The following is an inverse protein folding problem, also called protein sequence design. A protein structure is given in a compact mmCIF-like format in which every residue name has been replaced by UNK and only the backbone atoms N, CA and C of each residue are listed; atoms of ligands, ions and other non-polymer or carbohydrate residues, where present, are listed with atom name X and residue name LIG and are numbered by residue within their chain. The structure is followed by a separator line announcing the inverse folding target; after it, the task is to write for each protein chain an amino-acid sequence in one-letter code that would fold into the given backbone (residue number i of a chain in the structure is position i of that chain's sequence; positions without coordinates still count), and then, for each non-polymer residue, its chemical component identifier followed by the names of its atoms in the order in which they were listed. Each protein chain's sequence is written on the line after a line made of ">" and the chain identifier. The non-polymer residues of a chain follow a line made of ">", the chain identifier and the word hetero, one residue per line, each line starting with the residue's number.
data_IF_165461772435
#
_entry.id   IF_165461772435
#
_cell.length_a   1.000
_cell.length_b   1.000
_cell.length_c   1.000
_cell.angle_alpha   90.00
_cell.angle_beta   90.00
_cell.angle_gamma   90.00
#
_symmetry.space_group_name_H-M   'P 1'
#
loop_
_entity.id
_entity.type
_entity.pdbx_description
1 polymer ?
#
# COMPACT_ATOMS: atom_id res chain seq x y z
N UNK A 1 -9.47 -1.52 26.88
CA UNK A 1 -9.94 -2.37 26.82
C UNK A 1 -9.00 -3.36 25.45
N UNK A 2 -8.09 -4.19 25.77
CA UNK A 2 -7.19 -4.69 24.84
C UNK A 2 -7.57 -5.47 23.60
N UNK A 3 -7.01 -4.75 22.60
CA UNK A 3 -7.20 -5.17 21.10
C UNK A 3 -6.62 -6.30 21.51
N UNK A 4 -7.02 -7.44 20.41
CA UNK A 4 -6.08 -8.86 20.50
C UNK A 4 -5.82 -8.97 19.17
N UNK A 5 -4.62 -8.58 18.97
CA UNK A 5 -4.14 -8.85 17.54
C UNK A 5 -3.57 -10.26 16.84
N UNK A 6 -4.54 -10.76 16.08
CA UNK A 6 -4.42 -11.89 15.78
C UNK A 6 -6.01 -11.82 14.69
N UNK A 7 -6.45 -10.67 14.09
CA UNK A 7 -7.26 -10.18 13.29
C UNK A 7 -6.76 -10.03 11.93
N UNK A 8 -8.00 -9.70 10.98
CA UNK A 8 -7.37 -9.14 9.57
C UNK A 8 -6.83 -8.00 9.44
N UNK A 9 -7.08 -6.72 10.62
CA UNK A 9 -6.89 -5.87 10.78
C UNK A 9 -5.33 -4.91 11.19
N UNK A 10 -5.52 -4.40 10.19
CA UNK A 10 -4.01 -3.43 10.08
C UNK A 10 -3.72 -1.59 11.36
N UNK A 11 -3.22 -1.88 12.17
CA UNK A 11 -2.79 -0.36 12.73
C UNK A 11 -2.35 -0.01 12.25
N UNK A 12 -2.34 1.55 11.62
CA UNK A 12 -1.94 2.50 11.45
C UNK A 12 -0.55 3.23 12.31
N UNK A 13 0.45 3.15 12.36
CA UNK A 13 1.22 4.00 12.99
C UNK A 13 2.56 4.59 12.62
N UNK A 14 2.64 5.61 13.14
CA UNK A 14 3.65 6.75 12.94
C UNK A 14 5.27 6.05 13.78
N UNK A 15 4.91 5.35 14.63
CA UNK A 15 6.22 5.32 14.81
C UNK A 15 7.11 3.74 14.12
N UNK A 16 6.45 3.15 13.41
CA UNK A 16 7.10 2.25 12.64
C UNK A 16 7.65 2.81 11.30
N UNK A 17 8.94 2.56 10.97
CA UNK A 17 9.78 2.72 10.19
C UNK A 17 9.53 2.00 8.57
N UNK A 18 8.56 0.64 8.60
CA UNK A 18 8.22 -0.66 8.07
C UNK A 18 6.72 -1.05 8.27
N UNK A 19 6.10 -1.74 7.45
CA UNK A 19 5.14 -2.17 7.49
C UNK A 19 5.76 -3.67 8.04
N UNK A 20 4.69 -4.21 9.04
CA UNK A 20 5.14 -5.42 9.32
C UNK A 20 4.15 -6.14 9.84
N UNK A 21 4.19 -7.69 10.11
CA UNK A 21 3.17 -8.48 10.64
C UNK A 21 3.81 -9.43 11.09
N UNK A 22 3.59 -10.62 12.09
CA UNK A 22 3.93 -11.72 12.53
C UNK A 22 2.91 -12.59 11.63
N UNK A 23 2.16 -12.43 11.12
CA UNK A 23 1.44 -13.72 10.58
C UNK A 23 1.68 -14.01 9.00
N UNK A 24 2.25 -15.08 8.77
CA UNK A 24 3.24 -15.28 7.52
C UNK A 24 1.97 -15.71 6.39
N UNK A 25 1.14 -16.38 6.85
CA UNK A 25 -0.44 -16.71 5.97
C UNK A 25 -0.88 -15.16 4.85
N UNK A 26 -0.51 -14.40 5.42
CA UNK A 26 -0.44 -13.00 4.45
C UNK A 26 0.33 -12.76 3.87
N UNK A 27 0.89 -13.38 3.14
CA UNK A 27 1.47 -12.87 2.16
C UNK A 27 1.00 -14.33 1.37
N UNK A 28 1.98 -12.69 -0.19
CA UNK A 28 1.39 -13.52 -1.13
C UNK A 28 3.04 -13.76 -2.41
N UNK A 29 4.23 -13.02 -1.83
CA UNK A 29 5.22 -13.54 -2.13
C UNK A 29 5.93 -12.82 -0.39
N UNK A 30 7.17 -14.20 -0.42
CA UNK A 30 8.30 -13.96 0.85
C UNK A 30 9.36 -14.41 0.87
N UNK A 31 10.55 -13.34 0.93
CA UNK A 31 11.83 -13.72 0.77
C UNK A 31 12.40 -13.75 1.65
N UNK A 32 13.38 -14.73 1.85
CA UNK A 32 14.47 -15.01 3.27
C UNK A 32 14.77 -13.37 3.62
N UNK A 33 15.32 -13.19 4.68
CA UNK A 33 15.74 -12.11 5.48
C UNK A 33 17.38 -11.75 4.76
N UNK A 34 17.58 -10.55 4.35
CA UNK A 34 19.00 -10.26 4.42
C UNK A 34 19.52 -10.24 5.50
N UNK A 35 20.54 -10.82 6.29
CA UNK A 35 21.11 -10.84 7.12
C UNK A 35 20.89 -10.01 8.72
N UNK A 36 20.07 -11.49 9.49
CA UNK A 36 19.99 -10.97 10.99
C UNK A 36 19.33 -9.62 11.39
N UNK A 37 18.40 -9.29 10.39
CA UNK A 37 17.60 -7.68 10.68
C UNK A 37 16.34 -7.84 11.97
N UNK A 38 16.88 -7.05 12.87
CA UNK A 38 15.77 -6.64 13.77
C UNK A 38 15.28 -5.91 13.89
N UNK A 39 14.25 -6.07 14.16
CA UNK A 39 13.29 -4.78 14.88
C UNK A 39 13.23 -4.22 16.53
N UNK A 40 13.39 -2.87 16.27
CA UNK A 40 13.51 -2.59 17.65
C UNK A 40 11.80 -1.73 18.00
N UNK A 41 11.27 -2.63 18.98
CA UNK A 41 10.15 -2.21 19.73
C UNK A 41 9.64 -0.84 20.78
N UNK A 42 9.04 -0.34 20.76
CA UNK A 42 9.04 1.02 21.64
C UNK A 42 9.43 0.66 23.03
N UNK A 43 9.51 -0.72 23.62
CA UNK A 43 9.73 -1.06 24.72
C UNK A 43 11.27 -1.33 25.09
N UNK A 44 12.06 -1.19 23.99
CA UNK A 44 13.57 -1.55 23.66
C UNK A 44 13.86 -3.12 23.21
N UNK A 45 12.37 -3.81 23.33
CA UNK A 45 12.42 -5.42 22.78
C UNK A 45 12.22 -5.12 21.69
N UNK A 46 13.05 -6.46 20.72
CA UNK A 46 13.36 -6.72 19.67
C UNK A 46 12.80 -8.02 18.91
N UNK A 47 12.11 -8.00 18.08
CA UNK A 47 11.50 -8.62 16.87
C UNK A 47 12.70 -9.01 16.08
N UNK A 48 12.95 -10.69 15.87
CA UNK A 48 13.84 -11.02 14.80
C UNK A 48 13.21 -10.97 13.54
N UNK A 49 13.49 -10.72 12.29
CA UNK A 49 13.07 -10.51 11.02
C UNK A 49 13.25 -12.17 10.69
N UNK A 50 12.07 -12.27 10.00
CA UNK A 50 11.75 -14.04 9.19
C UNK A 50 12.25 -13.43 7.70
N UNK A 51 11.49 -12.56 7.49
CA UNK A 51 11.22 -12.21 6.13
C UNK A 51 10.76 -11.24 5.47
N UNK A 52 11.34 -10.77 4.52
CA UNK A 52 10.83 -9.59 3.85
C UNK A 52 9.51 -9.75 2.18
N UNK A 53 8.72 -9.26 2.08
CA UNK A 53 7.76 -9.93 1.13
C UNK A 53 6.46 -9.05 0.71
N UNK A 54 5.90 -9.09 0.32
CA UNK A 54 4.06 -8.63 -0.25
C UNK A 54 2.95 -9.04 0.36
N UNK A 55 2.05 -8.26 0.41
CA UNK A 55 0.88 -8.58 1.04
C UNK A 55 -0.31 -8.19 0.02
N UNK A 56 -1.18 -9.04 -0.31
CA UNK A 56 -2.19 -8.80 -1.32
C UNK A 56 -3.21 -8.04 -0.14
N UNK A 57 -3.48 -6.72 -0.55
CA UNK A 57 -5.34 -6.20 -0.34
C UNK A 57 -6.35 -6.57 -1.03
N UNK A 58 -6.00 -6.70 -2.76
CA UNK A 58 -7.22 -6.93 -3.53
C UNK A 58 -6.31 -7.61 -4.94
N UNK A 59 -7.41 -7.90 -5.53
CA UNK A 59 -7.04 -8.15 -6.80
C UNK A 59 -5.74 -7.64 -7.15
N UNK A 60 -6.01 -6.16 -7.31
CA UNK A 60 -5.48 -4.84 -8.05
C UNK A 60 -4.01 -4.58 -7.14
N UNK A 61 -4.55 -4.38 -6.29
CA UNK A 61 -3.31 -3.55 -4.66
C UNK A 61 -2.78 -4.90 -3.86
N UNK A 62 -1.11 -4.43 -3.87
CA UNK A 62 -0.20 -5.14 -2.66
C UNK A 62 0.23 -4.16 -2.18
N UNK A 63 0.91 -4.46 -0.78
CA UNK A 63 2.09 -3.58 0.02
C UNK A 63 3.27 -4.14 -0.19
N UNK A 64 4.39 -3.53 -0.45
CA UNK A 64 5.24 -4.24 -0.57
C UNK A 64 5.98 -4.12 0.41
N UNK A 65 7.39 -4.60 0.70
CA UNK A 65 8.29 -4.54 1.50
C UNK A 65 7.66 -4.44 2.97
N UNK A 66 7.58 -5.46 3.20
CA UNK A 66 6.53 -5.97 4.59
C UNK A 66 7.16 -6.63 5.19
N UNK A 67 7.41 -6.58 6.22
CA UNK A 67 8.51 -7.29 7.35
C UNK A 67 7.78 -8.58 7.77
N UNK A 68 8.01 -10.12 7.88
CA UNK A 68 7.77 -10.70 8.73
C UNK A 68 8.41 -10.62 9.85
N UNK A 69 8.19 -10.65 10.96
CA UNK A 69 8.48 -10.52 12.16
C UNK A 69 7.95 -11.52 13.28
N UNK A 70 9.20 -11.99 13.82
CA UNK A 70 8.90 -13.49 15.15
C UNK A 70 8.29 -12.55 15.93
N UNK A 71 6.78 -13.55 16.15
CA UNK A 71 6.21 -13.23 17.64
C UNK A 71 5.21 -11.98 17.44
N UNK A 72 5.21 -11.39 16.57
CA UNK A 72 4.37 -9.97 16.03
C UNK A 72 3.21 -9.87 16.66
N UNK A 73 2.53 -9.44 17.43
CA UNK A 73 0.72 -9.65 17.59
C UNK A 73 0.32 -9.21 16.61
N UNK A 74 0.59 -7.92 16.05
CA UNK A 74 0.48 -6.64 15.50
C UNK A 74 0.42 -6.73 13.84
N UNK A 75 -0.16 -6.40 13.27
CA UNK A 75 -0.36 -5.97 11.84
C UNK A 75 -0.37 -4.38 11.82
N UNK A 76 1.56 -4.31 11.52
CA UNK A 76 1.68 -2.42 11.49
C UNK A 76 1.16 -2.33 10.15
N UNK A 77 0.64 -0.80 9.86
CA UNK A 77 1.01 -0.13 8.68
C UNK A 77 1.67 1.48 8.71
N UNK A 78 2.93 0.89 8.28
CA UNK A 78 3.99 2.50 8.36
C UNK A 78 3.09 3.38 7.45
N UNK A 79 3.15 4.89 8.69
CA UNK A 79 2.73 5.89 7.70
C UNK A 79 3.82 6.52 6.83
N UNK A 80 5.05 6.63 7.57
CA UNK A 80 5.98 7.02 6.75
C UNK A 80 6.39 6.03 5.36
N UNK A 81 6.24 4.94 5.26
CA UNK A 81 5.92 3.90 3.83
C UNK A 81 4.79 4.72 3.05
N UNK A 82 3.56 4.65 3.34
CA UNK A 82 3.23 5.20 2.78
C UNK A 82 3.02 6.33 2.37
N UNK A 83 3.64 7.39 2.91
CA UNK A 83 4.15 9.36 2.62
C UNK A 83 5.14 9.06 1.39
N UNK A 84 6.66 8.14 1.70
CA UNK A 84 7.27 7.52 0.42
C UNK A 84 6.36 7.11 -0.39
N UNK A 85 5.44 6.57 -0.78
CA UNK A 85 5.01 6.67 -2.24
C UNK A 85 3.65 7.21 -2.43
N UNK A 86 3.85 8.57 -2.46
CA UNK A 86 3.19 9.74 -2.35
C UNK A 86 1.84 9.75 -2.27
N UNK A 87 1.65 8.85 -0.79
CA UNK A 87 0.08 9.20 0.02
C UNK A 87 0.11 10.16 0.87
N UNK A 88 -0.77 10.66 0.79
CA UNK A 88 -1.42 11.53 2.54
C UNK A 88 -2.50 10.91 3.17
N UNK A 89 -2.13 10.64 4.39
CA UNK A 89 -3.11 10.15 5.73
C UNK A 89 -3.50 11.07 6.16
N UNK A 90 -4.56 11.76 6.10
CA UNK A 90 -5.45 12.19 6.60
C UNK A 90 -6.36 12.03 8.08
N UNK A 91 -6.35 12.10 9.63
CA UNK A 91 -6.89 11.42 10.31
C UNK A 91 -7.50 12.45 11.46
N UNK A 92 -9.15 11.34 11.29
CA UNK A 92 -10.18 12.79 12.63
C UNK A 92 -10.49 11.84 13.32
N UNK A 93 -11.82 12.42 14.11
CA UNK A 93 -12.14 11.27 14.95
C UNK A 93 -13.00 10.33 14.87
N UNK A 94 -13.16 10.14 13.41
CA UNK A 94 -14.10 8.91 12.96
C UNK A 94 -13.10 7.80 12.24
N UNK A 95 -11.96 8.28 11.68
CA UNK A 95 -10.92 7.02 10.99
C UNK A 95 -9.98 8.02 10.76
N UNK A 96 -9.30 7.28 9.63
CA UNK A 96 -8.32 7.58 8.37
C UNK A 96 -8.73 7.53 7.11
N UNK A 97 -8.23 8.64 5.98
CA UNK A 97 -8.66 8.45 4.86
C UNK A 97 -7.20 8.90 4.05
N UNK A 98 -6.95 7.92 2.99
CA UNK A 98 -5.34 7.89 2.67
C UNK A 98 -5.91 8.07 0.99
N UNK A 99 -5.08 8.95 0.97
CA UNK A 99 -4.84 9.56 -0.77
C UNK A 99 -3.73 9.84 -1.79
N UNK A 100 -3.71 10.00 -2.84
CA UNK A 100 -2.92 10.10 -3.63
C UNK A 100 -2.34 12.13 -3.49
N UNK A 101 -0.97 11.89 -3.05
CA UNK A 101 -0.97 13.23 -3.09
C UNK A 101 -1.13 14.09 -4.50
N UNK A 102 -0.88 13.49 -5.50
CA UNK A 102 -1.07 13.91 -6.62
C UNK A 102 -2.63 14.58 -7.22
N UNK A 103 -3.60 13.90 -7.23
CA UNK A 103 -5.01 14.36 -7.61
C UNK A 103 -5.90 14.32 -6.56
N UNK A 104 -5.36 14.02 -4.95
CA UNK A 104 -6.09 13.89 -4.06
C UNK A 104 -7.05 12.98 -3.66
N UNK A 105 -6.93 12.22 -4.86
CA UNK A 105 -8.17 10.83 -5.10
C UNK A 105 -7.78 9.67 -3.82
N UNK A 106 -9.01 9.00 -3.47
CA UNK A 106 -8.95 7.93 -1.67
C UNK A 106 -8.29 6.80 -2.53
N UNK A 107 -7.52 6.54 -1.69
CA UNK A 107 -6.85 5.00 -2.15
C UNK A 107 -7.41 3.86 -1.09
N UNK A 108 -7.95 4.50 0.41
CA UNK A 108 -8.47 3.52 1.02
C UNK A 108 -8.69 4.70 2.53
N UNK A 109 -10.11 4.07 3.00
CA UNK A 109 -10.12 3.96 4.49
C UNK A 109 -10.03 3.44 5.57
N UNK A 110 -9.49 4.08 6.85
CA UNK A 110 -9.54 2.90 7.74
C UNK A 110 -10.85 3.73 8.51
N UNK A 111 -10.79 3.14 9.64
CA UNK A 111 -11.44 3.68 10.92
C UNK A 111 -11.05 3.75 12.30
N UNK A 112 -11.78 4.30 13.24
CA UNK A 112 -11.09 4.81 14.28
C UNK A 112 -11.85 3.47 15.68
N UNK A 113 -10.83 3.10 16.27
CA UNK A 113 -11.54 1.93 17.46
C UNK A 113 -10.76 2.45 18.94
N UNK A 114 -10.94 3.12 19.45
CA UNK A 114 -10.86 3.57 20.93
C UNK A 114 -9.52 4.53 20.62
N UNK A 115 -8.13 4.67 20.99
CA UNK A 115 -7.54 5.42 20.57
C UNK A 115 -6.45 4.81 19.40
N UNK A 116 -6.63 3.60 18.85
CA UNK A 116 -6.26 3.45 17.36
C UNK A 116 -6.98 3.51 15.83
N UNK A 117 -6.04 3.70 15.25
CA UNK A 117 -6.92 3.63 13.41
C UNK A 117 -6.48 2.37 12.99
N UNK A 118 -7.52 1.89 12.62
CA UNK A 118 -7.41 0.44 11.94
C UNK A 118 -8.26 0.28 10.52
N UNK A 119 -7.12 -0.43 9.62
CA UNK A 119 -7.89 -0.93 8.02
C UNK A 119 -7.87 -2.32 8.32
N UNK A 120 -9.13 -2.15 7.42
CA UNK A 120 -9.62 -3.90 7.71
C UNK A 120 -9.83 -4.16 5.87
N UNK A 121 -8.61 -4.46 5.06
CA UNK A 121 -8.53 -5.34 3.96
C UNK A 121 -9.89 -6.20 3.67
N UNK A 122 -10.35 -6.92 4.25
CA UNK A 122 -11.55 -7.75 4.06
C UNK A 122 -12.63 -6.62 3.84
N UNK A 123 -12.99 -5.26 4.00
CA UNK A 123 -14.22 -4.68 4.14
C UNK A 123 -14.63 -4.73 2.40
N UNK A 124 -15.74 -4.86 2.37
CA UNK A 124 -16.24 -4.51 0.74
C UNK A 124 -16.11 -2.92 0.40
N UNK A 125 -16.04 -1.83 1.42
CA UNK A 125 -15.81 -0.91 0.92
C UNK A 125 -14.25 -0.49 0.23
N UNK A 126 -13.45 -1.06 1.25
CA UNK A 126 -11.77 -1.07 0.00
C UNK A 126 -11.90 -1.65 -0.54
N UNK A 127 -12.32 -2.49 -1.05
CA UNK A 127 -12.02 -3.44 -2.20
C UNK A 127 -12.84 -2.81 -3.71
N UNK A 128 -14.37 -2.21 -3.36
CA UNK A 128 -14.51 -1.41 -4.10
C UNK A 128 -14.13 0.18 -4.40
N UNK A 129 -13.75 0.59 -3.42
CA UNK A 129 -12.68 1.63 -4.05
C UNK A 129 -11.46 1.61 -4.60
N UNK A 130 -10.72 0.51 -4.48
CA UNK A 130 -9.49 0.53 -4.72
C UNK A 130 -9.29 -0.05 -6.25
N UNK A 131 -10.49 -0.86 -6.42
CA UNK A 131 -10.60 -1.17 -8.04
C UNK A 131 -11.03 -0.01 -8.98
N UNK A 132 -11.88 1.04 -8.82
CA UNK A 132 -12.09 2.15 -9.45
C UNK A 132 -10.13 3.07 -9.46
N UNK A 133 -9.26 2.59 -8.15
CA UNK A 133 -7.68 3.36 -8.76
C UNK A 133 -7.07 2.70 -9.23
N UNK A 134 -7.14 1.46 -9.69
CA UNK A 134 -6.07 0.72 -10.17
C UNK A 134 -6.37 0.92 -11.55
N UNK A 135 -6.81 1.65 -12.09
CA UNK A 135 -7.73 2.02 -13.59
C UNK A 135 -7.08 2.84 -13.47
N UNK A 136 -7.11 3.93 -12.72
CA UNK A 136 -6.80 6.05 -12.82
C UNK A 136 -5.33 5.90 -13.10
N UNK A 137 -4.58 5.43 -12.07
CA UNK A 137 -3.02 5.04 -12.09
C UNK A 137 -2.13 4.42 -12.61
N UNK A 138 -2.79 3.24 -13.07
CA UNK A 138 -1.98 2.55 -14.09
C UNK A 138 -1.27 3.38 -15.34
N UNK A 139 -2.45 4.27 -16.08
CA UNK A 139 -1.52 4.86 -17.22
C UNK A 139 -0.57 6.07 -16.73
N UNK A 140 -0.20 6.57 -15.51
CA UNK A 140 0.61 7.72 -15.20
C UNK A 140 1.67 7.19 -14.59
N UNK A 141 1.43 5.85 -14.12
CA UNK A 141 2.42 4.66 -13.88
C UNK A 141 3.26 3.92 -15.07
N UNK A 142 2.90 4.03 -16.31
CA UNK A 142 3.45 3.83 -17.69
C UNK A 142 3.99 4.57 -18.13
N UNK A 143 3.66 5.83 -18.21
CA UNK A 143 3.51 7.29 -18.85
C UNK A 143 4.93 7.28 -18.30
N UNK A 144 5.55 7.24 -16.91
CA UNK A 144 6.68 7.09 -15.98
C UNK A 144 7.70 5.88 -16.35
N UNK A 145 7.10 4.96 -16.48
CA UNK A 145 7.86 3.77 -16.81
C UNK A 145 8.74 3.61 -18.67
N UNK A 146 8.35 4.42 -18.87
CA UNK A 146 8.29 4.69 -20.39
C UNK A 146 8.82 5.78 -20.83
N UNK A 147 9.61 6.63 -19.47
CA UNK A 147 10.70 7.56 -19.73
C UNK A 147 9.15 8.54 -20.09
N UNK A 148 8.53 9.32 -19.52
CA UNK A 148 7.68 9.99 -19.56
C UNK A 148 7.14 9.81 -21.07
N UNK A 149 6.54 9.29 -21.58
CA UNK A 149 5.91 9.12 -23.13
C UNK A 149 4.68 9.92 -22.92
N UNK A 150 4.12 10.90 -23.87
CA UNK A 150 2.93 11.59 -23.72
C UNK A 150 1.50 10.19 -23.61
N UNK A 151 0.41 10.52 -23.24
CA UNK A 151 -0.76 9.62 -22.97
C UNK A 151 -1.09 9.03 -24.46
N UNK A 152 -0.67 10.43 -25.92
CA UNK A 152 -1.18 9.75 -26.57
C UNK A 152 -0.61 8.88 -27.37
N UNK A 153 0.64 9.04 -27.31
CA UNK A 153 1.78 7.75 -27.80
C UNK A 153 1.32 6.62 -26.65
N UNK A 154 1.32 6.40 -25.58
CA UNK A 154 1.15 5.34 -24.50
C UNK A 154 0.08 4.69 -25.53
N UNK A 155 -1.57 5.55 -25.65
CA UNK A 155 -2.10 4.59 -26.76
C UNK A 155 -2.35 3.80 -27.51
N UNK A 156 -1.24 4.45 -28.47
CA UNK A 156 -1.23 3.55 -29.57
C UNK A 156 0.03 2.35 -29.17
N UNK A 157 0.81 2.92 -28.47
CA UNK A 157 1.87 1.47 -27.83
C UNK A 157 0.81 0.02 -26.79
N UNK A 158 -0.30 1.03 -26.26
CA UNK A 158 -1.14 -0.19 -26.19
C UNK A 158 -1.85 -0.93 -27.20
N UNK A 159 -2.60 -0.35 -28.48
CA UNK A 159 -3.09 -0.80 -29.56
C UNK A 159 -2.08 -1.43 -29.93
N UNK A 160 -1.58 -1.38 -30.02
CA UNK A 160 -0.47 -2.21 -31.30
C UNK A 160 -0.05 -3.50 -29.90
N UNK A 161 -0.02 -3.57 -28.94
CA UNK A 161 0.14 -4.92 -28.13
C UNK A 161 1.67 -4.96 -27.93
N UNK A 162 2.46 -3.35 -27.90
CA UNK A 162 3.66 -3.55 -27.76
C UNK A 162 4.33 -3.97 -26.07
N UNK A 163 3.37 -3.75 -25.04
CA UNK A 163 3.90 -3.85 -23.70
C UNK A 163 2.62 -5.04 -23.15
N UNK A 164 3.03 -5.62 -22.61
CA UNK A 164 2.24 -6.54 -21.62
C UNK A 164 2.20 -5.92 -20.18
N UNK A 165 0.51 -6.07 -19.76
CA UNK A 165 0.36 -5.43 -18.86
C UNK A 165 -0.54 -4.00 -18.95
N UNK A 166 -0.58 -3.78 -20.26
CA UNK A 166 -1.23 -2.17 -20.67
C UNK A 166 -2.49 -2.30 -21.57
N UNK A 167 -3.30 -3.85 -20.89
CA UNK A 167 -4.61 -4.13 -21.85
C UNK A 167 -5.92 -3.25 -20.59
N UNK A 168 -6.91 -2.62 -21.40
CA UNK A 168 -8.11 -1.76 -20.73
C UNK A 168 -7.52 -1.05 -20.07
N UNK A 169 -6.25 -0.07 -20.39
CA UNK A 169 -6.30 1.47 -20.14
C UNK A 169 -7.12 2.37 -21.00
N UNK A 170 -7.50 3.38 -20.18
CA UNK A 170 -7.95 4.61 -20.63
C UNK A 170 -6.30 5.76 -20.19
N UNK A 171 -6.25 5.84 -21.69
CA UNK A 171 -5.42 7.26 -21.94
C UNK A 171 -6.06 8.35 -22.12
N UNK A 172 -6.70 9.19 -21.21
CA UNK A 172 -6.63 10.56 -21.07
C UNK A 172 -6.15 11.64 -20.07
N UNK A 173 -5.33 13.21 -20.89
CA UNK A 173 -4.87 13.62 -20.45
C UNK A 173 -5.58 14.55 -19.54
N UNK A 174 -5.32 14.19 -18.15
CA UNK A 174 -6.32 14.55 -17.20
C UNK A 174 -5.68 15.62 -16.17
N UNK A 175 -4.37 15.48 -16.44
CA UNK A 175 -3.55 16.77 -15.41
C UNK A 175 -1.88 16.95 -16.49
N UNK A 176 -1.38 17.59 -16.12
CA UNK A 176 0.42 18.01 -16.59
C UNK A 176 1.02 16.75 -15.64
N UNK A 177 1.72 16.24 -16.32
CA UNK A 177 3.57 15.86 -15.16
C UNK A 177 3.66 16.73 -14.53
N UNK A 178 4.37 16.77 -13.44
CA UNK A 178 5.04 18.04 -13.34
C UNK A 178 6.61 17.14 -13.07
N UNK A 179 7.09 16.29 -14.17
CA UNK A 179 8.45 15.93 -14.33
C UNK A 179 8.45 16.15 -16.10
N UNK A 180 7.19 16.54 -16.90
CA UNK A 180 7.99 16.83 -18.41
C UNK A 180 7.07 18.37 -17.71
#
# INVERSE_FOLDING_TARGET
>A
MNYKAGGKHWVFDSGCSQHMTGNDSMFTSLEDPVDHERVTYGDNSRGKVLGLGRIAISKDLSISNVLFVESLSFNLISIAQLCDLGLTCTFDKNGVVVTFDEDKSMVFTGFRHGNIYLLDFSSKQTTSMICLFAKSSLRWLWHRRIAHIGMSQLKKVCKRGLVTGLKDVTFEKDKLCSAC
#
